data_IF_302451408851
#
_entry.id   IF_302451408851
#
_cell.length_a   1.000
_cell.length_b   1.000
_cell.length_c   1.000
_cell.angle_alpha   90.00
_cell.angle_beta   90.00
_cell.angle_gamma   90.00
#
_symmetry.space_group_name_H-M   'P 1'
#
loop_
_entity.id
_entity.type
_entity.pdbx_description
1 polymer ?
#
# COMPACT_ATOMS: atom_id res chain seq x y z
N UNK A 1 39.98 -102.95 -5.66
CA UNK A 1 40.30 -103.27 -4.39
C UNK A 1 41.48 -102.55 -4.00
N UNK A 2 40.63 -101.75 -3.13
CA UNK A 2 39.67 -101.70 -1.82
C UNK A 2 39.28 -100.43 -1.35
N UNK A 3 37.83 -100.24 -1.00
CA UNK A 3 37.34 -98.74 -1.12
C UNK A 3 37.79 -98.23 0.57
N UNK A 4 38.10 -96.97 0.71
CA UNK A 4 37.89 -96.54 1.63
C UNK A 4 36.84 -95.77 2.25
N UNK A 5 35.79 -96.19 2.88
CA UNK A 5 34.42 -95.46 3.52
C UNK A 5 35.05 -94.57 4.69
N UNK A 6 34.96 -93.28 4.87
CA UNK A 6 34.96 -93.02 5.76
C UNK A 6 33.34 -92.34 6.37
N UNK A 7 33.04 -93.21 6.87
CA UNK A 7 32.59 -92.55 8.17
C UNK A 7 31.31 -90.58 8.14
N UNK A 8 29.55 -91.42 7.92
CA UNK A 8 29.02 -90.50 8.22
C UNK A 8 29.00 -90.21 9.82
N UNK A 9 29.07 -88.80 9.73
CA UNK A 9 27.98 -88.12 10.68
C UNK A 9 26.59 -87.58 10.59
N UNK A 10 26.10 -87.10 11.69
CA UNK A 10 24.47 -87.28 11.61
C UNK A 10 23.88 -85.48 10.92
N UNK A 11 22.84 -85.87 10.51
CA UNK A 11 22.19 -84.95 10.57
C UNK A 11 21.34 -84.02 11.88
N UNK A 12 21.64 -83.11 12.23
CA UNK A 12 20.43 -82.35 12.71
C UNK A 12 20.34 -80.99 12.37
N UNK A 13 18.84 -80.99 12.00
CA UNK A 13 17.72 -79.88 11.94
C UNK A 13 17.09 -79.60 12.98
N UNK A 14 16.93 -79.10 13.37
CA UNK A 14 15.29 -78.03 13.08
C UNK A 14 15.63 -76.16 13.00
N UNK A 15 14.67 -76.04 12.19
CA UNK A 15 14.17 -74.79 12.52
C UNK A 15 14.98 -73.24 11.77
N UNK A 16 14.22 -73.01 10.83
CA UNK A 16 14.47 -71.31 10.31
C UNK A 16 14.45 -70.63 11.08
N UNK A 17 15.67 -70.00 11.26
CA UNK A 17 15.81 -68.91 12.07
C UNK A 17 15.75 -67.38 11.29
N UNK A 18 14.77 -66.66 11.65
CA UNK A 18 14.38 -65.28 11.34
C UNK A 18 15.04 -64.45 10.30
N UNK A 19 15.17 -64.09 9.51
CA UNK A 19 15.21 -62.71 8.58
C UNK A 19 15.79 -61.80 9.78
N UNK A 20 16.82 -61.29 9.48
CA UNK A 20 17.19 -60.34 9.95
C UNK A 20 17.02 -58.92 9.55
N UNK A 21 15.81 -57.92 10.22
CA UNK A 21 15.45 -56.51 9.51
C UNK A 21 16.31 -55.62 10.87
N UNK A 22 17.58 -55.43 9.77
CA UNK A 22 18.27 -54.90 10.80
C UNK A 22 19.28 -53.93 9.66
N UNK A 23 18.56 -53.77 8.69
CA UNK A 23 19.09 -52.31 7.51
C UNK A 23 18.43 -51.07 7.57
N UNK A 24 17.92 -50.52 8.55
CA UNK A 24 17.22 -49.51 8.73
C UNK A 24 18.33 -48.34 8.21
N UNK A 25 18.25 -48.09 7.14
CA UNK A 25 19.04 -46.93 6.35
C UNK A 25 18.53 -45.84 7.02
N UNK A 26 19.51 -45.16 7.43
CA UNK A 26 19.20 -44.06 8.22
C UNK A 26 18.49 -42.91 6.64
N UNK A 27 17.42 -43.07 6.60
CA UNK A 27 16.66 -42.68 5.50
C UNK A 27 16.38 -40.92 6.58
N UNK A 28 17.31 -40.29 6.29
CA UNK A 28 17.65 -38.68 6.33
C UNK A 28 15.93 -38.40 6.45
N UNK A 29 15.51 -37.23 7.36
CA UNK A 29 14.15 -36.80 6.65
C UNK A 29 14.13 -35.91 5.96
N UNK A 30 13.37 -36.10 4.61
CA UNK A 30 13.36 -35.96 3.09
C UNK A 30 12.48 -34.31 3.20
N UNK A 31 13.78 -33.33 2.72
CA UNK A 31 13.62 -31.66 3.29
C UNK A 31 12.47 -31.70 2.99
N UNK A 32 11.53 -31.03 4.28
CA UNK A 32 9.83 -30.63 3.80
C UNK A 32 10.56 -29.22 3.07
N UNK A 33 9.57 -29.25 2.13
CA UNK A 33 10.08 -28.11 1.12
C UNK A 33 9.14 -26.85 2.37
N UNK A 34 9.65 -25.57 2.45
CA UNK A 34 9.22 -24.87 3.14
C UNK A 34 7.76 -24.21 2.98
N UNK A 35 6.69 -24.25 3.70
CA UNK A 35 5.38 -23.76 2.71
C UNK A 35 5.61 -22.30 1.90
N UNK A 36 5.19 -22.21 0.88
CA UNK A 36 4.71 -21.48 -0.16
C UNK A 36 4.07 -19.88 0.48
N UNK A 37 4.52 -19.81 1.76
CA UNK A 37 4.45 -17.97 2.47
C UNK A 37 5.23 -17.30 2.08
N UNK A 38 5.87 -17.33 1.16
CA UNK A 38 7.31 -16.60 0.45
C UNK A 38 6.50 -15.44 -0.75
N UNK A 39 5.99 -15.96 -1.86
CA UNK A 39 5.57 -15.02 -2.36
C UNK A 39 4.39 -14.79 -1.79
N UNK A 40 3.47 -14.88 -1.50
CA UNK A 40 1.87 -13.92 -0.67
C UNK A 40 2.41 -13.14 0.03
N UNK A 41 3.47 -13.81 0.95
CA UNK A 41 3.64 -12.43 1.77
C UNK A 41 4.30 -11.47 1.29
N UNK A 42 5.61 -11.58 0.40
CA UNK A 42 5.62 -10.39 -0.50
C UNK A 42 5.19 -9.22 -1.32
N UNK A 43 4.11 -9.94 -2.12
CA UNK A 43 2.88 -9.83 -2.71
C UNK A 43 2.24 -8.93 -1.93
N UNK A 44 1.92 -9.39 -0.50
CA UNK A 44 0.91 -8.64 0.37
C UNK A 44 1.83 -7.04 0.80
N UNK A 45 2.95 -7.65 1.02
CA UNK A 45 4.13 -6.23 1.06
C UNK A 45 4.39 -5.75 -0.12
N UNK A 46 4.27 -5.79 -0.81
CA UNK A 46 4.23 -4.88 -2.21
C UNK A 46 2.95 -4.30 -2.34
N UNK A 47 1.63 -5.14 -2.43
CA UNK A 47 0.43 -4.29 -1.98
C UNK A 47 0.54 -3.02 -1.16
N UNK A 48 0.41 -3.57 -0.05
CA UNK A 48 0.57 -2.42 1.03
C UNK A 48 1.69 -1.05 1.26
N UNK A 49 2.76 -1.98 0.42
CA UNK A 49 3.25 -0.44 0.66
C UNK A 49 2.64 0.44 -0.66
N UNK A 50 2.51 -0.14 -2.09
CA UNK A 50 1.44 0.62 -2.98
C UNK A 50 0.80 1.45 -2.60
N UNK A 51 -0.16 0.87 -1.42
CA UNK A 51 -0.98 1.55 -1.13
C UNK A 51 -0.78 2.56 -0.03
N UNK A 52 -0.09 2.67 0.80
CA UNK A 52 0.92 3.52 1.41
C UNK A 52 1.42 4.55 1.03
N UNK A 53 1.73 4.21 -0.10
CA UNK A 53 2.63 5.42 -1.19
C UNK A 53 1.62 6.35 -1.82
N UNK A 54 0.50 5.16 -2.28
CA UNK A 54 -0.94 6.02 -2.80
C UNK A 54 -1.45 7.37 -2.25
N UNK A 55 -1.58 6.54 -0.73
CA UNK A 55 -2.43 7.51 0.19
C UNK A 55 -1.50 8.58 0.63
N UNK A 56 -0.17 8.67 0.64
CA UNK A 56 0.79 9.75 1.09
C UNK A 56 1.00 10.29 0.27
N UNK A 57 0.64 10.07 -1.82
CA UNK A 57 1.06 10.53 -3.04
C UNK A 57 -0.41 11.65 -3.02
N UNK A 58 -1.32 11.00 -2.31
CA UNK A 58 -2.87 11.51 -2.59
C UNK A 58 -3.00 12.99 -1.20
N UNK A 59 -2.22 12.77 -0.13
CA UNK A 59 -2.29 13.87 0.98
C UNK A 59 -1.32 14.71 0.68
N UNK A 60 -0.30 14.46 -0.52
CA UNK A 60 0.53 15.58 -0.95
C UNK A 60 -0.35 16.62 -1.79
N UNK A 61 -0.93 15.80 -2.70
CA UNK A 61 -1.68 16.30 -3.89
C UNK A 61 -2.99 17.29 -3.10
N UNK A 62 -3.36 16.55 -2.15
CA UNK A 62 -4.76 17.53 -1.68
C UNK A 62 -4.46 18.90 -0.52
N UNK A 63 -3.11 18.77 -0.11
CA UNK A 63 -2.66 19.38 1.16
C UNK A 63 -2.02 20.04 1.27
N UNK A 64 -0.71 19.63 0.50
CA UNK A 64 0.82 20.24 0.45
C UNK A 64 0.54 21.12 -0.88
N UNK A 65 -0.20 20.83 -2.00
CA UNK A 65 0.29 21.42 -2.96
C UNK A 65 -0.65 22.71 -3.26
N UNK A 66 -2.21 22.70 -2.68
CA UNK A 66 -2.52 23.88 -2.58
C UNK A 66 -1.94 24.98 -1.25
N UNK A 67 -1.52 24.39 -0.41
CA UNK A 67 -0.73 25.54 0.57
C UNK A 67 0.71 26.05 -0.10
N UNK A 68 1.36 25.24 -1.20
CA UNK A 68 2.61 25.61 -1.34
C UNK A 68 2.40 26.66 -2.64
N UNK A 69 0.52 26.01 -3.53
CA UNK A 69 0.59 27.42 -4.31
C UNK A 69 -0.58 28.43 -4.20
N UNK A 70 -0.38 28.84 -3.00
CA UNK A 70 -1.82 29.56 -2.61
C UNK A 70 -3.25 29.19 -3.33
N UNK A 71 -3.71 27.96 -3.62
CA UNK A 71 -4.57 27.72 -4.12
C UNK A 71 -5.47 27.03 -2.59
N UNK A 72 -7.24 27.43 -2.96
CA UNK A 72 -7.66 27.41 -1.93
C UNK A 72 -8.79 25.79 -2.17
N UNK A 73 -8.99 24.72 -1.44
CA UNK A 73 -9.44 23.93 -1.72
C UNK A 73 -10.96 24.42 -1.34
N UNK A 74 -11.74 23.99 -2.06
CA UNK A 74 -13.53 23.91 -2.06
C UNK A 74 -14.38 22.89 -2.31
N UNK A 75 -15.45 22.55 -1.72
CA UNK A 75 -15.88 21.51 -1.92
C UNK A 75 -17.64 21.94 -2.72
N UNK A 76 -17.98 21.42 -3.76
CA UNK A 76 -18.66 21.17 -4.45
C UNK A 76 -20.50 21.08 -3.80
N UNK A 77 -21.35 22.14 -3.49
CA UNK A 77 -22.34 22.07 -2.50
C UNK A 77 -23.61 21.77 -3.58
N UNK A 78 -23.37 22.60 -4.64
CA UNK A 78 -24.83 22.50 -5.65
C UNK A 78 -24.96 21.18 -7.04
N UNK A 79 -25.67 21.14 -7.30
CA UNK A 79 -25.75 20.48 -8.71
C UNK A 79 -26.12 21.62 -9.70
N UNK A 80 -25.06 22.88 -9.72
CA UNK A 80 -25.37 23.74 -10.81
C UNK A 80 -24.36 23.54 -11.83
N UNK A 81 -23.20 22.88 -11.21
CA UNK A 81 -21.87 22.23 -12.24
C UNK A 81 -22.06 21.31 -12.70
N UNK A 82 -23.34 20.43 -12.62
CA UNK A 82 -23.50 19.10 -13.63
C UNK A 82 -23.29 19.17 -14.74
N UNK A 83 -22.75 17.90 -15.54
CA UNK A 83 -21.87 16.85 -15.00
C UNK A 83 -20.79 17.52 -14.82
N UNK A 84 -20.28 18.67 -14.62
CA UNK A 84 -19.15 18.49 -14.94
C UNK A 84 -17.84 18.36 -13.52
N UNK A 85 -19.20 19.30 -12.58
CA UNK A 85 -18.73 19.36 -10.94
C UNK A 85 -20.02 18.55 -10.15
N UNK A 86 -20.05 17.46 -9.83
CA UNK A 86 -21.13 17.11 -8.94
C UNK A 86 -21.08 17.09 -7.61
N UNK A 87 -21.81 17.33 -7.13
CA UNK A 87 -21.98 17.36 -5.72
C UNK A 87 -21.20 16.77 -5.02
N UNK A 88 -20.46 17.51 -3.77
CA UNK A 88 -19.15 16.72 -3.49
C UNK A 88 -17.83 15.92 -3.52
N UNK A 89 -17.93 17.02 -4.77
CA UNK A 89 -16.17 17.16 -5.54
C UNK A 89 -15.31 18.08 -4.72
N UNK A 90 -14.55 17.89 -4.46
CA UNK A 90 -13.33 18.85 -4.15
C UNK A 90 -12.72 19.37 -5.61
N UNK A 91 -12.67 20.67 -5.34
CA UNK A 91 -12.39 21.84 -6.53
C UNK A 91 -10.76 22.16 -5.82
N UNK A 92 -9.62 22.32 -6.53
CA UNK A 92 -8.60 23.21 -6.07
C UNK A 92 -8.58 24.23 -7.05
N UNK A 93 -8.80 25.84 -6.30
CA UNK A 93 -8.93 26.78 -7.23
C UNK A 93 -7.51 27.58 -7.28
N UNK A 94 -7.50 27.80 -7.64
CA UNK A 94 -5.51 28.66 -7.79
C UNK A 94 -5.89 30.26 -8.36
N UNK A 95 -5.18 31.23 -7.76
CA UNK A 95 -5.12 32.52 -7.42
C UNK A 95 -4.76 32.72 -9.50
N UNK A 96 -5.66 33.75 -9.81
CA UNK A 96 -5.40 33.97 -11.02
C UNK A 96 -5.30 35.30 -11.39
N UNK A 97 -4.97 36.05 -12.58
CA UNK A 97 -5.37 37.41 -12.85
C UNK A 97 -6.80 37.68 -13.57
N UNK A 98 -7.52 38.19 -13.57
CA UNK A 98 -8.56 38.79 -14.34
C UNK A 98 -8.31 38.67 -15.84
N UNK A 99 -6.97 39.27 -16.25
CA UNK A 99 -6.33 39.37 -17.57
C UNK A 99 -6.46 37.71 -18.21
N UNK A 100 -6.34 37.24 -17.42
CA UNK A 100 -5.90 35.33 -17.85
C UNK A 100 -6.80 35.10 -18.23
N UNK A 101 -7.74 35.45 -17.26
CA UNK A 101 -9.39 34.59 -17.75
C UNK A 101 -10.28 34.90 -18.69
N UNK A 102 -10.70 33.70 -19.35
CA UNK A 102 -11.33 33.38 -20.73
C UNK A 102 -12.41 33.12 -20.42
N UNK A 103 -13.37 33.30 -21.75
CA UNK A 103 -14.71 32.28 -21.53
C UNK A 103 -14.67 31.24 -21.84
N UNK A 104 -15.38 30.01 -21.33
CA UNK A 104 -14.79 28.94 -20.72
C UNK A 104 -14.49 28.69 -19.37
N UNK A 105 -13.85 29.68 -18.98
CA UNK A 105 -12.90 28.88 -17.86
C UNK A 105 -13.94 28.75 -16.51
N UNK A 106 -13.73 27.84 -15.77
CA UNK A 106 -14.34 27.67 -14.24
C UNK A 106 -13.83 28.21 -13.35
N UNK A 107 -14.50 29.60 -12.67
CA UNK A 107 -13.97 30.40 -11.70
C UNK A 107 -14.52 30.51 -10.65
N UNK A 108 -13.82 30.87 -9.14
CA UNK A 108 -14.83 30.72 -8.17
C UNK A 108 -14.60 32.28 -7.94
N UNK A 109 -15.81 33.06 -7.48
CA UNK A 109 -15.82 34.74 -7.27
C UNK A 109 -16.87 34.14 -6.25
N UNK A 110 -16.54 35.62 -5.41
CA UNK A 110 -17.53 36.01 -4.00
C UNK A 110 -19.18 36.56 -4.58
N UNK A 111 -19.99 36.43 -3.85
CA UNK A 111 -21.40 36.62 -4.28
C UNK A 111 -21.20 37.95 -4.00
N UNK A 112 -20.92 38.52 -2.38
CA UNK A 112 -20.07 39.78 -2.14
C UNK A 112 -18.87 39.89 -1.24
N UNK A 113 -18.04 41.12 -2.09
CA UNK A 113 -16.62 41.60 -1.64
C UNK A 113 -16.68 41.25 -0.73
N UNK A 114 -15.95 40.60 0.19
CA UNK A 114 -15.18 40.28 1.42
C UNK A 114 -16.19 39.80 2.15
N UNK A 115 -16.97 39.05 2.03
CA UNK A 115 -18.30 38.14 2.29
C UNK A 115 -17.20 36.52 2.01
N UNK A 116 -17.54 35.54 2.98
CA UNK A 116 -17.06 34.25 2.66
C UNK A 116 -17.99 33.56 1.32
N UNK A 117 -19.24 34.09 1.43
CA UNK A 117 -20.13 33.43 0.57
C UNK A 117 -19.66 33.30 -1.13
N UNK A 118 -19.09 32.04 -1.79
CA UNK A 118 -18.30 32.02 -3.06
C UNK A 118 -19.26 31.24 -3.77
N UNK A 119 -19.15 31.42 -4.77
CA UNK A 119 -19.80 30.64 -6.55
C UNK A 119 -18.74 30.43 -7.19
N UNK A 120 -18.70 29.09 -7.52
CA UNK A 120 -18.12 28.38 -8.96
C UNK A 120 -18.99 28.10 -9.75
N UNK A 121 -18.70 29.17 -11.13
CA UNK A 121 -19.60 28.88 -12.31
C UNK A 121 -18.62 29.54 -13.96
N UNK A 122 -18.94 28.73 -14.93
CA UNK A 122 -18.07 28.66 -16.29
C UNK A 122 -18.86 30.43 -16.59
N UNK A 123 -17.56 31.01 -17.09
CA UNK A 123 -17.47 32.41 -17.62
C UNK A 123 -18.35 31.99 -19.03
N UNK A 124 -19.59 32.42 -19.58
CA UNK A 124 -20.19 32.66 -20.19
C UNK A 124 -19.85 34.02 -21.19
N UNK A 125 -19.32 35.43 -20.76
CA UNK A 125 -19.30 36.89 -21.13
C UNK A 125 -18.01 37.48 -20.41
N UNK A 126 -17.49 38.12 -21.29
CA UNK A 126 -16.37 39.34 -20.67
C UNK A 126 -17.06 40.54 -21.39
N UNK A 127 -17.25 41.49 -20.59
CA UNK A 127 -17.50 42.74 -21.31
C UNK A 127 -16.41 43.84 -20.82
N UNK A 128 -16.23 44.38 -21.30
CA UNK A 128 -15.11 45.94 -21.07
C UNK A 128 -16.03 47.29 -20.94
N UNK A 129 -16.18 48.15 -20.52
CA UNK A 129 -16.63 49.12 -20.51
C UNK A 129 -15.60 50.67 -20.86
N UNK A 130 -15.90 51.33 -21.47
CA UNK A 130 -15.72 52.42 -22.19
C UNK A 130 -14.56 52.93 -21.04
N UNK A 131 -14.38 53.06 -19.83
CA UNK A 131 -13.86 53.33 -18.30
C UNK A 131 -12.77 52.66 -18.32
N UNK A 132 -12.49 51.31 -19.00
CA UNK A 132 -11.78 49.95 -19.04
C UNK A 132 -12.01 49.63 -17.65
N UNK A 133 -12.88 49.48 -17.15
CA UNK A 133 -13.84 48.43 -16.41
C UNK A 133 -13.84 46.99 -16.95
N UNK A 134 -13.64 46.09 -16.62
CA UNK A 134 -14.03 44.65 -16.78
C UNK A 134 -14.92 43.97 -16.12
N UNK A 135 -15.90 43.41 -16.69
CA UNK A 135 -16.86 42.46 -15.73
C UNK A 135 -16.85 41.22 -16.59
N UNK A 136 -17.44 40.28 -15.83
CA UNK A 136 -17.90 38.77 -15.86
C UNK A 136 -18.95 38.50 -16.02
N UNK A 137 -19.65 37.62 -16.68
CA UNK A 137 -20.89 36.90 -16.70
C UNK A 137 -20.44 35.63 -16.39
N UNK A 138 -21.24 35.16 -15.96
CA UNK A 138 -20.76 33.97 -15.02
C UNK A 138 -22.86 32.85 -15.48
N UNK A 139 -22.34 31.58 -15.70
CA UNK A 139 -23.66 30.76 -15.67
C UNK A 139 -23.02 29.07 -14.98
N UNK A 140 -23.82 28.96 -14.53
CA UNK A 140 -23.61 27.10 -13.90
C UNK A 140 -24.02 26.16 -14.93
N UNK A 141 -22.92 25.05 -15.23
CA UNK A 141 -23.49 24.06 -16.21
C UNK A 141 -24.56 23.98 -16.56
N UNK A 142 -25.12 23.62 -15.19
CA UNK A 142 -26.56 22.77 -15.36
C UNK A 142 -27.65 24.12 -15.32
N UNK A 143 -27.12 25.49 -15.36
CA UNK A 143 -28.01 26.17 -15.60
C UNK A 143 -29.28 26.51 -16.66
N UNK A 144 -30.25 26.64 -16.77
CA UNK A 144 -30.77 27.27 -17.80
C UNK A 144 -30.44 28.75 -17.94
N UNK A 145 -30.30 30.00 -17.53
CA UNK A 145 -29.89 30.97 -17.45
C UNK A 145 -28.46 31.18 -16.95
N UNK A 146 -28.60 32.60 -17.21
CA UNK A 146 -26.63 33.11 -16.97
C UNK A 146 -27.35 33.79 -15.40
N UNK A 147 -25.92 33.82 -14.26
CA UNK A 147 -26.02 34.56 -12.92
C UNK A 147 -26.77 36.13 -13.54
N UNK A 148 -28.00 36.70 -12.51
CA UNK A 148 -27.97 37.93 -12.87
C UNK A 148 -27.49 38.77 -12.54
N UNK A 149 -26.31 39.03 -12.05
CA UNK A 149 -25.23 39.75 -11.50
C UNK A 149 -23.96 39.79 -11.98
N UNK A 150 -23.56 41.00 -12.76
CA UNK A 150 -22.16 40.80 -13.52
C UNK A 150 -20.99 40.91 -11.99
N UNK A 151 -20.17 40.25 -12.31
CA UNK A 151 -18.82 39.73 -11.30
C UNK A 151 -18.13 41.07 -11.74
N UNK A 152 -17.15 41.41 -10.67
CA UNK A 152 -16.38 42.41 -10.99
C UNK A 152 -14.94 41.56 -10.64
N UNK A 153 -13.74 42.37 -11.07
CA UNK A 153 -12.24 41.42 -10.88
C UNK A 153 -12.06 41.30 -9.56
N UNK A 154 -12.54 41.99 -8.98
CA UNK A 154 -12.18 42.19 -7.55
C UNK A 154 -12.92 40.76 -6.51
N UNK A 155 -13.80 40.37 -7.01
CA UNK A 155 -14.50 39.62 -6.25
C UNK A 155 -13.96 38.21 -6.84
N UNK A 156 -13.19 37.70 -7.73
CA UNK A 156 -12.33 36.62 -8.56
C UNK A 156 -11.63 35.73 -7.45
N UNK A 157 -11.81 34.81 -6.81
CA UNK A 157 -10.85 34.30 -6.18
C UNK A 157 -9.65 33.45 -6.61
N UNK A 158 -10.13 32.99 -7.83
CA UNK A 158 -9.61 31.78 -8.64
C UNK A 158 -10.05 31.65 -9.87
N UNK A 159 -9.38 30.14 -10.42
CA UNK A 159 -9.95 29.30 -11.72
C UNK A 159 -9.54 28.44 -10.74
N UNK A 160 -10.32 27.26 -11.36
CA UNK A 160 -10.61 26.05 -11.23
C UNK A 160 -9.20 25.11 -11.77
N UNK A 161 -8.12 24.41 -10.88
CA UNK A 161 -7.05 24.19 -11.52
C UNK A 161 -7.02 22.11 -11.55
N UNK A 162 -7.96 21.79 -10.77
CA UNK A 162 -8.43 20.55 -10.83
C UNK A 162 -9.58 20.23 -9.98
N UNK A 163 -9.94 19.08 -10.15
CA UNK A 163 -11.01 18.28 -9.38
C UNK A 163 -11.12 16.96 -8.90
N UNK A 164 -11.51 16.44 -7.92
CA UNK A 164 -11.31 15.29 -7.25
C UNK A 164 -12.98 14.34 -6.79
N UNK A 165 -13.83 14.08 -7.66
CA UNK A 165 -14.80 13.63 -7.26
C UNK A 165 -14.83 12.93 -6.19
N UNK A 166 -16.31 12.74 -5.42
CA UNK A 166 -16.10 11.94 -3.79
C UNK A 166 -15.52 12.32 -2.92
N UNK A 167 -14.30 13.16 -2.89
CA UNK A 167 -13.83 13.38 -2.29
C UNK A 167 -13.94 14.92 -1.32
N UNK A 168 -15.03 15.46 -1.50
CA UNK A 168 -15.66 16.77 -0.68
C UNK A 168 -15.95 16.55 0.43
N UNK A 169 -16.26 15.28 -0.01
CA UNK A 169 -17.77 14.47 1.85
C UNK A 169 -16.11 14.01 2.27
N UNK A 170 -15.08 13.74 2.38
CA UNK A 170 -13.82 13.73 3.01
C UNK A 170 -13.47 14.86 3.37
N UNK A 171 -13.54 15.82 2.61
CA UNK A 171 -12.66 16.83 3.04
C UNK A 171 -14.02 18.17 4.08
N UNK A 172 -15.25 17.89 4.00
CA UNK A 172 -16.06 18.63 5.19
C UNK A 172 -16.25 17.71 6.42
N UNK A 173 -15.67 16.59 6.05
CA UNK A 173 -15.11 15.54 7.31
C UNK A 173 -13.81 16.04 7.91
N UNK A 174 -12.74 17.09 7.17
CA UNK A 174 -11.67 17.04 7.84
C UNK A 174 -11.47 18.59 8.02
N UNK A 175 -12.56 19.26 7.55
CA UNK A 175 -11.97 20.37 7.74
C UNK A 175 -12.42 21.25 8.90
N UNK A 176 -13.62 20.71 9.85
CA UNK A 176 -13.88 20.91 11.41
C UNK A 176 -12.48 21.45 11.99
N UNK A 177 -13.24 21.67 12.89
CA UNK A 177 -12.69 21.36 14.62
C UNK A 177 -11.85 19.91 14.53
N UNK A 178 -12.19 18.67 13.47
CA UNK A 178 -11.24 17.41 12.82
C UNK A 178 -10.30 17.40 12.59
N UNK A 179 -9.58 18.53 11.68
CA UNK A 179 -8.71 18.30 11.36
C UNK A 179 -7.36 18.58 12.10
N UNK A 180 -7.53 19.15 13.48
CA UNK A 180 -6.34 19.01 14.67
C UNK A 180 -6.12 17.93 14.89
N UNK A 181 -7.56 16.85 15.16
CA UNK A 181 -6.36 15.09 15.37
C UNK A 181 -6.70 14.27 14.57
N UNK A 182 -7.58 14.44 13.53
CA UNK A 182 -7.51 13.57 12.05
C UNK A 182 -5.85 13.36 11.35
N UNK A 183 -5.41 14.21 11.47
CA UNK A 183 -3.54 14.48 10.95
C UNK A 183 -2.84 13.73 11.88
N UNK A 184 -2.49 14.23 13.06
CA UNK A 184 -1.53 13.64 13.55
C UNK A 184 -1.93 12.07 13.92
N UNK A 185 -3.47 11.28 13.87
CA UNK A 185 -3.80 9.87 13.91
C UNK A 185 -3.28 9.83 12.60
N UNK A 186 -3.70 9.96 11.48
CA UNK A 186 -3.26 9.18 10.30
C UNK A 186 -1.93 9.33 10.24
N UNK A 187 -1.21 10.11 10.61
CA UNK A 187 0.21 10.15 10.80
C UNK A 187 1.04 9.57 11.70
N UNK A 188 0.60 8.85 12.88
CA UNK A 188 0.25 8.10 13.47
C UNK A 188 0.44 6.72 13.36
N UNK A 189 -0.69 6.85 12.69
CA UNK A 189 -1.00 5.25 12.18
C UNK A 189 -0.12 4.33 11.07
N UNK A 190 0.12 5.38 10.52
CA UNK A 190 1.35 5.48 8.89
C UNK A 190 2.75 4.95 9.32
N UNK A 191 2.94 5.15 10.93
CA UNK A 191 4.24 5.46 11.16
C UNK A 191 4.34 4.13 12.23
N UNK A 192 2.87 3.85 12.98
CA UNK A 192 3.16 2.39 13.63
C UNK A 192 3.08 1.82 13.01
N UNK A 193 2.49 1.99 11.54
CA UNK A 193 2.44 0.40 10.38
C UNK A 193 4.10 0.38 9.90
N UNK A 194 4.98 1.32 9.69
CA UNK A 194 6.10 1.60 8.79
C UNK A 194 7.04 0.82 9.76
N UNK A 195 6.66 0.96 11.04
CA UNK A 195 7.25 0.71 12.51
C UNK A 195 7.01 -1.23 12.44
N UNK A 196 6.14 -1.49 12.09
CA UNK A 196 5.39 -2.66 12.75
C UNK A 196 6.14 -3.42 11.41
N UNK A 197 5.77 -2.84 9.90
CA UNK A 197 6.76 -3.73 8.98
C UNK A 197 8.21 -3.94 9.08
N UNK A 198 8.87 -2.72 9.95
CA UNK A 198 10.79 -2.99 9.92
C UNK A 198 10.57 -4.00 10.93
N UNK A 199 9.88 -4.14 11.79
CA UNK A 199 10.11 -4.69 13.20
C UNK A 199 9.81 -6.34 12.70
N UNK A 200 8.50 -6.89 12.02
CA UNK A 200 8.08 -8.06 11.55
C UNK A 200 9.77 -8.55 10.49
N UNK A 201 9.96 -7.59 9.62
CA UNK A 201 10.66 -7.93 8.71
C UNK A 201 12.05 -8.68 9.36
N UNK A 202 12.33 -7.51 10.52
CA UNK A 202 13.82 -8.33 11.62
C UNK A 202 13.62 -9.06 11.96
N UNK A 203 12.26 -9.46 12.79
CA UNK A 203 12.70 -10.37 13.72
C UNK A 203 12.04 -11.82 12.85
N UNK A 204 11.67 -11.56 11.42
CA UNK A 204 11.80 -12.81 10.91
C UNK A 204 13.40 -13.13 10.26
N UNK A 205 13.86 -12.00 9.86
CA UNK A 205 15.46 -12.02 9.54
C UNK A 205 16.39 -13.17 10.85
N UNK A 206 16.20 -12.35 11.91
CA UNK A 206 16.75 -13.04 13.46
C UNK A 206 16.24 -14.60 13.85
N UNK A 207 14.93 -14.76 13.37
CA UNK A 207 14.70 -16.06 13.95
C UNK A 207 15.06 -17.04 13.00
N UNK A 208 15.63 -16.51 10.86
CA UNK A 208 15.87 -17.63 10.48
C UNK A 208 17.40 -17.89 10.61
N UNK A 209 18.12 -16.76 10.90
CA UNK A 209 19.49 -16.69 11.47
C UNK A 209 19.72 -17.41 12.79
N UNK A 210 18.64 -17.71 13.55
CA UNK A 210 18.58 -18.57 15.57
C UNK A 210 18.34 -20.29 14.62
N UNK A 211 17.67 -20.16 13.86
CA UNK A 211 17.31 -21.52 13.35
C UNK A 211 18.25 -22.10 12.66
N UNK A 212 19.22 -21.29 11.58
CA UNK A 212 20.25 -21.94 10.69
C UNK A 212 21.13 -21.85 12.15
N UNK A 213 21.71 -21.54 12.79
CA UNK A 213 22.52 -21.66 14.11
C UNK A 213 22.29 -22.76 14.99
N UNK A 214 20.65 -23.25 15.32
CA UNK A 214 20.46 -24.22 15.64
C UNK A 214 20.86 -25.53 14.91
N UNK A 215 20.05 -25.48 13.98
CA UNK A 215 20.16 -26.55 12.77
C UNK A 215 21.80 -27.08 13.13
N UNK A 216 22.81 -25.78 12.60
CA UNK A 216 24.02 -26.36 12.60
C UNK A 216 25.10 -26.90 14.08
N UNK A 217 24.28 -26.39 14.76
CA UNK A 217 24.53 -26.94 16.34
C UNK A 217 23.83 -28.24 16.90
N UNK A 218 22.61 -28.84 16.18
CA UNK A 218 22.14 -30.08 16.52
C UNK A 218 22.64 -30.60 15.27
N UNK A 219 23.03 -30.16 14.30
CA UNK A 219 23.95 -31.39 13.35
C UNK A 219 25.42 -31.67 13.79
N UNK A 220 26.06 -30.66 14.21
CA UNK A 220 27.75 -30.89 15.12
C UNK A 220 27.05 -32.04 16.12
N UNK A 221 26.65 -31.58 17.18
CA UNK A 221 26.00 -32.89 18.27
C UNK A 221 25.96 -34.16 17.62
N UNK A 222 24.93 -34.14 16.57
CA UNK A 222 24.74 -35.89 15.76
C UNK A 222 25.94 -36.68 15.40
N UNK A 223 27.01 -35.58 14.61
CA UNK A 223 28.31 -35.88 14.61
C UNK A 223 29.16 -36.73 15.56
N UNK A 224 29.22 -36.20 16.92
CA UNK A 224 30.02 -36.10 17.99
C UNK A 224 29.47 -37.19 18.80
N UNK A 225 27.96 -37.41 18.91
CA UNK A 225 27.44 -38.96 19.15
C UNK A 225 27.11 -40.29 17.81
N UNK A 226 27.86 -39.99 16.79
CA UNK A 226 28.33 -41.68 16.12
C UNK A 226 28.96 -42.45 16.06
N UNK A 227 28.89 -43.29 16.71
CA UNK A 227 30.11 -44.11 17.17
C UNK A 227 30.78 -44.62 16.52
N UNK A 228 32.29 -44.46 16.48
CA UNK A 228 33.25 -45.00 15.64
C UNK A 228 32.83 -46.51 15.23
N UNK A 229 33.17 -46.57 13.67
CA UNK A 229 33.25 -47.90 12.87
C UNK A 229 33.98 -48.60 13.78
N UNK A 230 33.65 -49.64 14.35
CA UNK A 230 34.88 -50.77 14.82
C UNK A 230 35.63 -51.45 13.99
N UNK A 231 37.29 -51.38 14.10
CA UNK A 231 38.16 -51.14 13.56
C UNK A 231 37.89 -52.84 13.29
N UNK A 232 38.09 -53.29 12.02
CA UNK A 232 38.05 -54.45 11.58
C UNK A 232 39.04 -55.59 12.23
N UNK A 233 38.71 -56.62 12.77
CA UNK A 233 39.39 -57.06 13.61
C UNK A 233 40.72 -58.15 13.25
N UNK A 234 41.58 -58.18 14.25
CA UNK A 234 42.80 -58.57 14.39
C UNK A 234 42.74 -60.14 13.52
N UNK A 235 43.32 -60.52 12.89
CA UNK A 235 43.27 -62.29 12.26
C UNK A 235 43.69 -62.92 13.77
N UNK A 236 43.08 -64.25 14.08
CA UNK A 236 43.45 -65.03 14.97
C UNK A 236 44.47 -65.70 14.62
N UNK A 237 45.53 -66.24 14.75
CA UNK A 237 46.91 -66.97 14.89
C UNK A 237 47.05 -68.18 14.85
#
# INVERSE_FOLDING_TARGET
MTSTQLQSAPEHSPAPAASVPGAAANEAPAPVDPPDKSLLHYLGLAVSGAVLLLVVALALLLIVVPKVTGSTPLTVLTSSMEPTLPPGTLIIVRPVTPDEIRIGDVVTYQIRSGEPGVITHRVTAISSSSEGGRTFTFKGDNNSVADADQVLPVQIQGRLWYSVPWVGWVNNAVNGQSRSWIVPIVAGLLFAYMGYMFASGAVCALRKRRRAAAAVAAGAARIASTPEPAAPGSPLR
#
